data_IF_535393654871
#
_entry.id   IF_535393654871
#
_cell.length_a   1.000
_cell.length_b   1.000
_cell.length_c   1.000
_cell.angle_alpha   90.00
_cell.angle_beta   90.00
_cell.angle_gamma   90.00
#
_symmetry.space_group_name_H-M   'P 1'
#
loop_
_entity.id
_entity.type
_entity.pdbx_description
1 polymer ?
#
# COMPACT_ATOMS: atom_id res chain seq x y z
N UNK A 1 4.79 16.84 -10.10
CA UNK A 1 4.54 16.63 -11.12
C UNK A 1 3.54 15.77 -12.01
N UNK A 2 4.18 14.65 -11.90
CA UNK A 2 3.76 13.33 -12.55
C UNK A 2 2.41 13.25 -12.75
N UNK A 3 1.65 13.35 -12.00
CA UNK A 3 0.51 13.16 -12.19
C UNK A 3 -0.54 13.59 -12.61
N UNK A 4 -0.54 14.73 -13.20
CA UNK A 4 -0.67 15.84 -14.04
C UNK A 4 -0.61 15.61 -15.85
N UNK A 5 0.41 14.79 -16.34
CA UNK A 5 0.17 14.26 -17.67
C UNK A 5 -0.25 13.13 -17.73
N UNK A 6 -0.84 12.72 -19.26
CA UNK A 6 -1.60 11.57 -19.57
C UNK A 6 -2.57 10.77 -18.25
N UNK A 7 -2.39 9.52 -18.33
CA UNK A 7 -3.82 8.67 -17.69
C UNK A 7 -3.16 8.72 -16.28
N UNK A 8 -2.31 9.30 -15.71
CA UNK A 8 -1.87 9.70 -13.92
C UNK A 8 -2.46 9.32 -13.19
N UNK A 9 -3.67 10.22 -13.39
CA UNK A 9 -4.80 10.38 -12.02
C UNK A 9 -5.67 8.94 -11.96
N UNK A 10 -5.97 8.32 -13.10
CA UNK A 10 -6.79 7.03 -13.22
C UNK A 10 -5.39 6.02 -12.61
N UNK A 11 -3.96 6.10 -13.41
CA UNK A 11 -3.42 5.14 -12.86
C UNK A 11 -2.80 4.85 -11.55
N UNK A 12 -2.47 6.05 -10.80
CA UNK A 12 -2.63 6.32 -9.35
C UNK A 12 -3.71 5.71 -8.70
N UNK A 13 -5.07 5.93 -9.28
CA UNK A 13 -6.28 5.34 -8.54
C UNK A 13 -6.02 3.78 -8.16
N UNK A 14 -5.74 3.30 -9.18
CA UNK A 14 -5.32 1.98 -9.20
C UNK A 14 -4.51 1.32 -8.42
N UNK A 15 -3.37 2.08 -8.28
CA UNK A 15 -2.06 1.73 -7.40
C UNK A 15 -2.56 2.07 -6.03
N UNK A 16 -3.01 3.22 -5.85
CA UNK A 16 -3.57 3.27 -4.81
C UNK A 16 -4.68 2.03 -4.23
N UNK A 17 -5.36 1.68 -4.73
CA UNK A 17 -6.55 1.22 -4.46
C UNK A 17 -5.99 -0.92 -4.28
N UNK A 18 -5.16 -1.07 -5.01
CA UNK A 18 -3.79 -2.50 -4.93
C UNK A 18 -3.25 -2.10 -3.54
N UNK A 19 -2.42 -1.23 -3.23
CA UNK A 19 -2.02 -1.03 -1.77
C UNK A 19 -2.62 -1.41 -0.47
N UNK A 20 -3.54 -0.29 -0.52
CA UNK A 20 -4.57 -0.38 0.43
C UNK A 20 -5.51 -1.61 0.50
N UNK A 21 -5.44 -2.63 -0.61
CA UNK A 21 -6.20 -3.85 0.07
C UNK A 21 -5.10 -4.53 0.12
N UNK A 22 -3.90 -4.90 -0.09
CA UNK A 22 -2.66 -5.41 0.22
C UNK A 22 -2.81 -5.05 2.08
N UNK A 23 -2.92 -3.83 2.42
CA UNK A 23 -2.47 -3.60 3.87
C UNK A 23 -3.51 -3.91 4.27
N UNK A 24 -5.23 -3.91 3.63
CA UNK A 24 -6.33 -4.52 4.93
C UNK A 24 -6.26 -5.92 4.88
N UNK A 25 -5.47 -6.56 3.90
CA UNK A 25 -5.47 -8.40 3.92
C UNK A 25 -4.24 -8.03 5.36
N UNK A 26 -3.14 -7.20 4.89
CA UNK A 26 -2.02 -8.08 5.80
C UNK A 26 -2.36 -7.33 7.55
N UNK A 27 -3.70 -6.60 7.46
CA UNK A 27 -3.64 -5.65 8.71
C UNK A 27 -3.79 -6.41 9.97
N UNK A 28 -3.42 -6.23 11.23
CA UNK A 28 -3.59 -7.52 12.35
C UNK A 28 -4.28 -6.32 13.18
N UNK A 29 -3.98 -6.14 14.61
CA UNK A 29 -4.76 -5.32 15.36
C UNK A 29 -4.42 -3.81 15.18
N UNK A 30 -3.30 -3.02 14.81
CA UNK A 30 -3.37 -2.16 13.97
C UNK A 30 -4.10 -1.37 13.34
N UNK A 31 -4.80 -0.21 12.98
CA UNK A 31 -5.27 0.68 12.15
C UNK A 31 -4.78 0.19 10.69
N UNK A 32 -5.31 0.38 9.37
CA UNK A 32 -5.28 0.76 8.09
C UNK A 32 -4.32 2.00 7.97
N UNK A 33 -4.65 3.07 8.61
CA UNK A 33 -3.75 4.25 8.87
C UNK A 33 -2.07 3.57 9.37
N UNK A 34 -2.33 3.48 10.53
CA UNK A 34 -0.93 2.83 11.12
C UNK A 34 -0.49 1.68 10.54
N UNK A 35 -0.69 0.76 10.04
CA UNK A 35 0.10 -0.69 9.36
C UNK A 35 0.74 0.02 7.82
N UNK A 36 0.10 1.32 7.26
CA UNK A 36 0.36 1.32 6.17
C UNK A 36 1.47 2.75 6.65
N UNK A 37 1.81 3.48 7.52
CA UNK A 37 2.33 4.12 8.02
C UNK A 37 3.87 3.66 8.50
N UNK A 38 3.78 2.25 9.24
CA UNK A 38 4.85 1.62 9.39
C UNK A 38 5.82 0.92 8.40
N UNK A 39 5.06 0.06 7.52
CA UNK A 39 5.05 -0.37 6.11
C UNK A 39 5.75 0.70 5.36
N UNK A 40 6.10 2.33 5.62
CA UNK A 40 6.30 3.23 4.32
C UNK A 40 7.98 3.51 5.39
N UNK A 41 7.99 3.46 7.21
CA UNK A 41 9.11 3.72 7.25
C UNK A 41 9.86 2.03 7.52
N UNK A 42 9.58 1.20 7.94
CA UNK A 42 10.20 -0.29 8.17
C UNK A 42 9.58 -1.30 6.82
N UNK A 43 11.23 -1.71 5.61
CA UNK A 43 11.08 -2.49 4.96
C UNK A 43 10.76 -3.82 5.40
N UNK A 44 10.93 -4.72 6.68
CA UNK A 44 10.65 -5.77 7.00
C UNK A 44 8.99 -5.86 7.10
N UNK A 45 8.67 -4.43 7.64
CA UNK A 45 7.03 -4.69 7.63
C UNK A 45 6.25 -4.35 6.37
N UNK A 46 6.96 -4.02 5.42
CA UNK A 46 6.73 -3.81 3.91
C UNK A 46 6.87 -5.45 3.15
N UNK A 47 7.91 -5.44 3.55
CA UNK A 47 7.84 -7.44 3.03
C UNK A 47 7.11 -7.92 3.61
N UNK A 48 6.67 -7.83 4.82
CA UNK A 48 5.69 -9.26 5.36
C UNK A 48 4.53 -8.93 4.76
N UNK A 49 4.11 -7.58 4.28
CA UNK A 49 2.84 -7.01 3.46
C UNK A 49 2.32 -7.80 1.70
N UNK A 50 4.05 -7.20 1.93
CA UNK A 50 3.62 -8.03 -0.33
C UNK A 50 3.98 -8.95 -0.30
N UNK A 51 4.51 -9.97 0.66
CA UNK A 51 4.83 -11.33 0.91
C UNK A 51 3.74 -11.80 1.18
N UNK A 52 3.07 -13.01 -0.18
CA UNK A 52 2.00 -14.11 0.04
C UNK A 52 2.49 -14.64 1.03
N UNK A 53 1.82 -14.91 1.65
CA UNK A 53 1.78 -16.15 2.62
C UNK A 53 1.74 -17.93 1.68
N UNK A 54 2.52 -18.04 1.18
CA UNK A 54 2.44 -19.35 0.01
C UNK A 54 1.97 -20.73 0.71
#
# INVERSE_FOLDING_TARGET
SRLRKGHGAHNMAIVRHFALNAVRLAKGKHSIKTTRKLAGWDPNELARILSPAR
#
